data_IF_747790344789
#
_entry.id   IF_747790344789
#
_cell.length_a   1.000
_cell.length_b   1.000
_cell.length_c   1.000
_cell.angle_alpha   90.00
_cell.angle_beta   90.00
_cell.angle_gamma   90.00
#
_symmetry.space_group_name_H-M   'P 1'
#
loop_
_entity.id
_entity.type
_entity.pdbx_description
1 polymer ?
#
# COMPACT_ATOMS: atom_id res chain seq x y z
N UNK A 1 -18.55 11.36 15.08
CA UNK A 1 -17.46 11.67 13.71
C UNK A 1 -16.44 10.38 13.27
N UNK A 2 -16.89 9.45 12.41
CA UNK A 2 -16.21 7.90 11.98
C UNK A 2 -14.72 8.84 11.83
N UNK A 3 -13.55 8.68 12.15
CA UNK A 3 -12.00 8.49 12.22
C UNK A 3 -12.41 7.60 10.83
N UNK A 4 -12.39 7.81 9.20
CA UNK A 4 -11.75 7.18 8.20
C UNK A 4 -10.52 6.71 8.49
N UNK A 5 -10.28 5.83 8.91
CA UNK A 5 -9.25 4.73 8.93
C UNK A 5 -9.26 4.51 7.25
N UNK A 6 -7.71 4.80 6.67
CA UNK A 6 -7.08 4.01 5.43
C UNK A 6 -7.39 2.57 5.22
N UNK A 7 -8.83 1.87 5.61
CA UNK A 7 -9.40 0.89 5.63
C UNK A 7 -9.80 0.74 3.85
N UNK A 8 -9.97 1.65 3.23
CA UNK A 8 -10.24 1.38 1.68
C UNK A 8 -9.03 1.26 0.58
N UNK A 9 -7.57 2.19 1.39
CA UNK A 9 -6.32 1.95 0.46
C UNK A 9 -5.88 0.41 0.29
N UNK A 10 -5.87 -0.11 2.60
CA UNK A 10 -5.27 -1.41 2.28
C UNK A 10 -6.12 -2.58 2.12
N UNK A 11 -7.94 -2.38 2.25
CA UNK A 11 -8.59 -3.52 1.84
C UNK A 11 -8.60 -4.04 0.71
N UNK A 12 -8.94 -2.77 0.05
CA UNK A 12 -8.86 -2.72 -1.76
C UNK A 12 -7.63 -3.32 -2.35
N UNK A 13 -6.48 -2.79 -2.02
CA UNK A 13 -5.39 -3.42 -2.16
C UNK A 13 -4.92 -4.63 -2.03
N UNK A 14 -5.33 -4.70 -0.79
CA UNK A 14 -5.01 -6.75 -0.56
C UNK A 14 -5.82 -7.42 -1.61
N UNK A 15 -7.03 -6.96 -1.67
CA UNK A 15 -7.82 -7.85 -2.64
C UNK A 15 -7.49 -8.10 -4.24
N UNK A 16 -6.93 -7.45 -5.04
CA UNK A 16 -5.81 -7.20 -5.60
C UNK A 16 -4.60 -8.05 -5.80
N UNK A 17 -3.75 -7.89 -4.77
CA UNK A 17 -2.37 -7.90 -4.58
C UNK A 17 -2.54 -9.89 -4.92
N UNK A 18 -3.85 -10.38 -4.61
CA UNK A 18 -3.98 -11.58 -4.72
C UNK A 18 -4.37 -11.93 -6.18
N UNK A 19 -4.34 -11.01 -7.29
CA UNK A 19 -4.68 -11.13 -8.37
C UNK A 19 -3.28 -11.74 -9.69
N UNK A 20 -3.34 -12.76 -10.13
CA UNK A 20 -2.48 -13.31 -11.19
C UNK A 20 -2.43 -11.92 -11.71
N UNK A 21 -3.37 -11.44 -12.64
CA UNK A 21 -2.87 -10.54 -13.80
C UNK A 21 -2.19 -9.13 -12.84
N UNK A 22 -2.06 -9.00 -12.00
CA UNK A 22 -1.79 -8.13 -11.12
C UNK A 22 -0.56 -8.25 -10.98
N UNK A 23 -0.03 -9.29 -10.33
CA UNK A 23 1.17 -10.09 -10.06
C UNK A 23 2.16 -10.02 -11.25
N UNK A 24 1.71 -10.20 -12.35
CA UNK A 24 2.67 -10.20 -13.77
C UNK A 24 2.71 -8.51 -14.18
N UNK A 25 1.81 -8.21 -14.23
CA UNK A 25 2.11 -6.36 -14.15
C UNK A 25 3.20 -5.81 -13.41
N UNK A 26 3.42 -6.11 -12.30
CA UNK A 26 4.10 -5.78 -11.02
C UNK A 26 5.49 -6.24 -10.62
N UNK A 27 5.85 -7.63 -12.00
CA UNK A 27 6.75 -8.05 -12.59
C UNK A 27 6.74 -7.40 -13.37
N UNK A 28 6.63 -6.83 -14.59
CA UNK A 28 6.86 -6.02 -15.38
C UNK A 28 6.81 -4.79 -15.12
N UNK A 29 6.96 -4.17 -14.30
CA UNK A 29 7.00 -2.86 -13.78
C UNK A 29 8.46 -3.20 -12.81
N UNK A 30 8.33 -3.89 -11.98
CA UNK A 30 9.56 -4.33 -11.61
C UNK A 30 11.15 -4.21 -12.13
N UNK A 31 10.80 -5.40 -13.42
CA UNK A 31 11.82 -5.19 -14.71
C UNK A 31 12.68 -4.43 -14.90
N UNK A 32 12.01 -2.91 -14.82
CA UNK A 32 12.72 -1.83 -14.90
C UNK A 32 12.52 -0.05 -13.97
N UNK A 33 13.16 0.78 -14.58
CA UNK A 33 12.83 2.29 -13.71
C UNK A 33 11.58 2.49 -13.75
N UNK A 34 10.61 2.94 -12.56
CA UNK A 34 8.91 3.33 -12.47
C UNK A 34 8.90 3.98 -11.38
N UNK A 35 8.26 4.80 -11.95
CA UNK A 35 7.49 6.26 -10.75
C UNK A 35 6.64 5.69 -10.25
N UNK A 36 6.48 6.43 -9.25
CA UNK A 36 5.26 6.48 -8.37
C UNK A 36 3.80 6.63 -8.56
N UNK A 37 3.69 7.36 -9.59
CA UNK A 37 2.45 7.79 -10.28
C UNK A 37 2.41 6.53 -11.16
N UNK A 38 3.27 5.89 -12.04
CA UNK A 38 2.58 4.11 -12.61
C UNK A 38 2.43 3.18 -11.49
N UNK A 39 3.25 3.16 -10.60
CA UNK A 39 2.54 2.55 -9.35
C UNK A 39 0.67 3.09 -8.80
N UNK A 40 0.72 4.16 -8.82
CA UNK A 40 -1.09 4.24 -8.20
C UNK A 40 -1.87 4.09 -9.26
N UNK A 41 -1.35 4.55 -10.66
CA UNK A 41 -2.37 4.49 -12.18
C UNK A 41 -2.50 2.90 -12.01
N UNK A 42 -1.32 1.90 -12.09
CA UNK A 42 -1.65 0.25 -12.26
C UNK A 42 -2.88 0.11 -11.16
N UNK A 43 -2.22 0.21 -9.92
CA UNK A 43 -3.36 -0.19 -8.76
C UNK A 43 -4.68 0.32 -8.81
N UNK A 44 -4.59 1.69 -9.44
CA UNK A 44 -6.03 2.26 -9.86
C UNK A 44 -6.95 1.57 -10.98
N UNK A 45 -6.16 1.02 -12.03
CA UNK A 45 -6.56 0.26 -12.96
C UNK A 45 -7.74 -0.87 -12.58
N UNK A 46 -7.74 -1.53 -11.41
CA UNK A 46 -8.16 -2.28 -10.91
C UNK A 46 -9.34 -2.42 -10.06
N UNK A 47 -9.71 -0.98 -9.56
CA UNK A 47 -10.78 -0.38 -9.11
C UNK A 47 -11.88 0.00 -9.95
N UNK A 48 -12.82 -0.07 -9.32
CA UNK A 48 -13.89 0.66 -9.71
C UNK A 48 -13.77 2.51 -10.20
N UNK A 49 -14.17 3.32 -11.39
CA UNK A 49 -13.30 4.66 -11.31
C UNK A 49 -13.23 5.48 -10.30
N UNK A 50 -14.63 5.42 -9.16
CA UNK A 50 -14.49 6.41 -7.96
C UNK A 50 -14.03 6.03 -6.74
N UNK A 51 -13.43 4.81 -6.91
CA UNK A 51 -12.53 4.09 -5.58
C UNK A 51 -11.44 4.10 -6.61
N UNK A 52 -10.92 4.54 -7.54
CA UNK A 52 -9.31 4.91 -7.95
C UNK A 52 -9.08 6.42 -8.10
N UNK A 53 -10.32 7.38 -8.13
CA UNK A 53 -9.81 8.74 -7.93
C UNK A 53 -9.91 8.67 -6.47
N UNK A 54 -10.45 8.32 -5.64
CA UNK A 54 -10.18 8.50 -4.09
C UNK A 54 -8.55 7.94 -3.67
N UNK A 55 -8.26 6.70 -4.56
CA UNK A 55 -6.99 5.98 -4.20
C UNK A 55 -5.75 6.87 -4.28
N UNK A 56 -5.63 7.88 -5.62
CA UNK A 56 -4.95 8.49 -6.45
C UNK A 56 -4.95 9.44 -5.11
N UNK A 57 -5.99 10.13 -4.71
CA UNK A 57 -6.21 11.28 -3.61
C UNK A 57 -5.40 10.96 -2.04
N UNK A 58 -5.12 10.06 -2.19
CA UNK A 58 -4.69 9.11 -0.85
C UNK A 58 -3.07 9.48 -1.14
N UNK A 59 -2.75 8.46 -2.24
CA UNK A 59 -1.62 8.49 -2.68
C UNK A 59 -0.71 9.86 -2.78
N UNK A 60 -1.32 11.00 -3.32
CA UNK A 60 -1.05 12.56 -3.46
C UNK A 60 -0.76 12.62 -2.13
N UNK A 61 -1.33 12.19 -0.75
CA UNK A 61 -0.97 13.17 0.56
C UNK A 61 -0.43 12.40 1.53
N UNK A 62 0.55 10.68 0.86
CA UNK A 62 1.01 9.92 1.31
C UNK A 62 2.51 10.05 0.93
N UNK A 63 3.52 9.54 1.93
CA UNK A 63 4.95 9.81 1.81
C UNK A 63 5.34 8.95 0.35
N UNK A 64 6.31 9.46 -0.25
CA UNK A 64 6.44 8.92 -2.03
C UNK A 64 6.85 7.81 -1.57
N UNK A 65 7.63 7.61 -0.86
CA UNK A 65 8.07 5.78 -0.16
C UNK A 65 7.21 4.99 -0.24
N UNK A 66 5.51 5.11 -0.73
CA UNK A 66 4.94 4.77 0.23
C UNK A 66 4.66 3.25 -1.21
N UNK A 67 4.51 3.61 -2.27
CA UNK A 67 4.21 2.67 -3.61
C UNK A 67 6.20 1.99 -3.49
N UNK A 68 7.09 2.41 -3.29
CA UNK A 68 8.26 1.62 -3.56
C UNK A 68 8.13 0.60 -2.29
N UNK A 69 8.13 1.18 -0.97
CA UNK A 69 7.25 -0.04 -0.11
C UNK A 69 6.51 -1.48 -0.35
N UNK A 70 5.18 -0.81 -1.10
CA UNK A 70 4.38 -1.84 -1.07
C UNK A 70 5.01 -2.74 -2.57
N UNK A 71 5.24 -1.80 -3.18
CA UNK A 71 6.01 -2.84 -4.87
C UNK A 71 7.35 -3.97 -4.10
N UNK A 72 8.07 -3.57 -3.21
CA UNK A 72 9.58 -3.93 -3.06
C UNK A 72 9.15 -5.35 -1.68
N UNK A 73 8.11 -5.06 -0.92
CA UNK A 73 8.09 -5.87 -0.26
C UNK A 73 6.99 -7.14 -0.69
N UNK A 74 6.31 -7.24 -1.85
CA UNK A 74 5.27 -7.79 -2.75
C UNK A 74 6.69 -8.50 -3.22
N UNK A 75 7.34 -8.02 -4.01
CA UNK A 75 8.54 -8.15 -5.04
C UNK A 75 9.31 -9.60 -4.22
N UNK A 76 9.38 -9.31 -2.87
CA UNK A 76 10.39 -9.93 -1.95
C UNK A 76 9.75 -11.16 -1.56
N UNK A 77 8.24 -10.84 -1.51
CA UNK A 77 7.68 -11.90 -1.05
C UNK A 77 7.62 -13.34 -1.84
N UNK A 78 7.44 -12.58 -3.75
CA UNK A 78 7.06 -13.60 -4.22
C UNK A 78 8.70 -13.87 -4.99
N UNK A 79 9.47 -13.43 -4.94
CA UNK A 79 10.98 -14.11 -5.95
C UNK A 79 11.15 -15.27 -4.41
N UNK A 80 11.00 -15.10 -3.28
CA UNK A 80 11.17 -15.74 -2.00
C UNK A 80 10.15 -17.17 -2.31
N UNK A 81 9.24 -17.45 -2.87
CA UNK A 81 8.32 -18.19 -2.79
C UNK A 81 7.08 -18.41 -1.57
N UNK A 82 7.22 -17.35 -1.18
CA UNK A 82 6.76 -16.69 0.54
C UNK A 82 5.60 -15.97 0.67
N UNK A 83 4.41 -16.06 1.84
CA UNK A 83 3.21 -15.31 1.28
C UNK A 83 3.86 -13.50 1.52
N UNK A 84 2.41 -13.18 1.24
CA UNK A 84 2.71 -11.55 1.14
C UNK A 84 1.43 -10.81 1.86
N UNK A 85 1.97 -9.83 2.58
CA UNK A 85 0.83 -9.14 3.51
C UNK A 85 0.71 -7.75 3.36
N UNK A 86 -0.42 -7.20 3.36
CA UNK A 86 -0.46 -5.47 3.32
C UNK A 86 -1.25 -5.35 4.50
N UNK A 87 -1.11 -4.66 5.31
CA UNK A 87 -1.78 -4.49 6.59
C UNK A 87 -2.33 -2.44 7.04
N UNK A 88 -3.15 -2.42 7.70
CA UNK A 88 -3.54 -0.87 8.36
C UNK A 88 -4.04 -1.34 9.30
N UNK A 89 -2.40 -1.11 10.17
CA UNK A 89 -2.29 -1.41 11.66
C UNK A 89 -2.93 0.36 12.37
N UNK A 90 -3.98 0.43 13.30
CA UNK A 90 -4.51 1.68 13.86
C UNK A 90 -3.34 1.65 14.84
N UNK A 91 -2.77 3.11 14.24
CA UNK A 91 -1.36 3.83 15.34
C UNK A 91 -2.06 3.81 16.78
N UNK A 92 -1.56 3.35 17.66
CA UNK A 92 -1.28 3.40 19.04
C UNK A 92 -1.85 5.09 19.53
N UNK A 93 -0.82 5.98 19.34
CA UNK A 93 -1.23 7.28 19.58
C UNK A 93 -1.75 8.19 18.41
N UNK A 94 -3.54 7.45 17.88
CA UNK A 94 -3.68 8.68 16.72
C UNK A 94 -3.64 9.91 17.34
N UNK A 95 -3.86 10.75 17.89
CA UNK A 95 -4.08 11.91 17.99
C UNK A 95 -2.40 12.33 17.12
N UNK A 96 -1.19 11.96 18.18
CA UNK A 96 0.12 12.39 17.97
C UNK A 96 0.31 11.75 16.32
N UNK A 97 -0.19 11.35 15.82
CA UNK A 97 -0.51 10.98 14.34
C UNK A 97 -0.72 12.01 13.52
N UNK A 98 -1.97 12.35 13.64
CA UNK A 98 -2.40 13.61 12.99
C UNK A 98 -1.56 14.76 13.28
N UNK A 99 -1.69 15.11 14.75
CA UNK A 99 -0.86 16.58 14.77
C UNK A 99 0.36 16.80 14.22
N UNK A 100 1.47 15.39 14.08
CA UNK A 100 2.58 15.55 13.88
C UNK A 100 2.99 14.93 12.15
N UNK A 101 1.46 15.32 11.64
CA UNK A 101 1.62 14.40 10.13
C UNK A 101 2.46 12.85 9.83
N UNK A 102 2.02 12.16 10.75
CA UNK A 102 3.18 11.54 11.47
C UNK A 102 2.44 9.69 10.26
N UNK A 103 3.08 9.27 9.13
CA UNK A 103 2.91 7.79 8.61
C UNK A 103 4.07 7.10 8.99
N UNK A 104 3.76 5.47 9.73
CA UNK A 104 4.96 4.69 9.83
C UNK A 104 4.42 3.62 8.86
N UNK A 105 5.77 3.03 8.49
CA UNK A 105 6.05 1.99 8.09
C UNK A 105 6.59 1.02 8.53
N UNK A 106 5.80 -0.40 8.35
CA UNK A 106 6.65 -1.38 8.55
C UNK A 106 6.92 -2.73 7.97
N UNK A 107 7.63 -3.37 7.91
CA UNK A 107 8.09 -4.08 7.08
C UNK A 107 8.91 -5.00 7.86
N UNK A 108 8.07 -6.46 7.59
CA UNK A 108 8.60 -7.48 8.60
C UNK A 108 8.54 -8.79 7.61
N UNK A 109 9.96 -9.12 7.82
CA UNK A 109 10.58 -10.65 6.71
C UNK A 109 10.85 -11.54 7.71
N UNK A 110 10.00 -12.75 7.69
CA UNK A 110 10.37 -13.84 8.31
C UNK A 110 10.71 -15.36 7.68
N UNK A 111 10.52 -16.25 8.67
CA UNK A 111 10.48 -17.48 7.65
C UNK A 111 8.94 -17.98 6.79
N UNK A 112 8.14 -17.43 7.72
CA UNK A 112 6.51 -17.76 7.11
C UNK A 112 5.95 -16.64 5.91
N UNK A 113 6.83 -15.07 5.50
CA UNK A 113 6.20 -14.08 5.08
C UNK A 113 6.95 -13.10 4.74
N UNK A 114 6.34 -12.48 4.06
CA UNK A 114 7.03 -10.47 4.38
C UNK A 114 5.45 -10.18 4.77
N UNK A 115 5.43 -9.28 5.86
CA UNK A 115 4.44 -7.97 5.88
C UNK A 115 4.58 -6.95 5.65
N UNK A 116 4.24 -5.67 5.08
CA UNK A 116 3.69 -4.34 5.09
C UNK A 116 2.92 -4.08 5.86
N UNK A 117 3.03 -2.86 6.91
CA UNK A 117 2.45 -2.72 7.68
C UNK A 117 2.34 -0.76 7.32
N UNK A 118 0.96 -0.17 7.14
CA UNK A 118 1.29 1.03 6.90
C UNK A 118 -0.17 1.87 8.21
N UNK A 119 0.35 2.67 9.06
CA UNK A 119 -0.30 2.85 9.94
C UNK A 119 -0.44 4.74 9.33
N UNK A 120 -1.28 5.24 10.08
CA UNK A 120 -1.22 6.84 9.51
C UNK A 120 -3.30 7.47 9.85
N UNK A 121 -2.91 8.51 9.83
CA UNK A 121 -4.39 9.27 10.27
C UNK A 121 -5.00 10.29 8.98
N UNK A 122 -5.80 9.71 8.63
CA UNK A 122 -6.63 10.55 7.26
C UNK A 122 -7.56 11.91 7.81
N UNK A 123 -7.33 12.68 6.53
CA UNK A 123 -7.82 14.15 7.17
C UNK A 123 -8.01 15.15 8.09
N UNK A 124 -6.35 15.23 8.27
CA UNK A 124 -5.78 16.81 9.10
C UNK A 124 -4.74 17.47 8.58
#
# INVERSE_FOLDING_TARGET
MSSGHCRLLTTETMNLMASEDLGEKLRELTGRQYTHAEVAELLGAYHAPETAETMQGEYEVMPTLLPYLLVESWRLANESGKTWAFTSPQPDRPIEFARNRKVRFVVDVDENGVSFGVAHVHGY
#
